data_IF_017018447182
#
_entry.id   IF_017018447182
#
_cell.length_a   1.000
_cell.length_b   1.000
_cell.length_c   1.000
_cell.angle_alpha   90.00
_cell.angle_beta   90.00
_cell.angle_gamma   90.00
#
_symmetry.space_group_name_H-M   'P 1'
#
loop_
_entity.id
_entity.type
_entity.pdbx_description
1 polymer ?
#
# COMPACT_ATOMS: atom_id res chain seq x y z
N UNK A 1 45.86 67.98 -7.55
CA UNK A 1 44.69 66.77 -7.85
C UNK A 1 44.79 66.16 -7.10
N UNK A 2 45.32 65.75 -6.06
CA UNK A 2 45.39 64.63 -5.22
C UNK A 2 44.50 64.28 -4.20
N UNK A 3 43.98 64.93 -3.79
CA UNK A 3 42.81 65.22 -2.93
C UNK A 3 41.59 64.43 -2.84
N UNK A 4 41.04 64.41 -4.05
CA UNK A 4 39.69 63.72 -4.41
C UNK A 4 39.96 62.17 -4.75
N UNK A 5 41.09 61.91 -5.18
CA UNK A 5 41.26 60.61 -5.52
C UNK A 5 41.50 59.70 -3.87
N UNK A 6 41.81 60.01 -3.03
CA UNK A 6 41.79 59.13 -1.58
C UNK A 6 40.32 59.16 -0.92
N UNK A 7 39.60 60.10 -1.13
CA UNK A 7 37.81 59.99 -0.98
C UNK A 7 37.47 59.24 -1.67
N UNK A 8 37.55 59.21 -2.93
CA UNK A 8 36.98 58.33 -3.63
C UNK A 8 37.13 56.79 -3.70
N UNK A 9 38.65 56.27 -3.38
CA UNK A 9 38.99 54.86 -2.92
C UNK A 9 38.49 54.82 -1.52
N UNK A 10 38.58 55.46 -0.58
CA UNK A 10 37.58 55.33 0.88
C UNK A 10 36.49 54.85 0.55
N UNK A 11 35.67 55.51 0.14
CA UNK A 11 34.42 55.54 -0.33
C UNK A 11 33.83 54.27 -1.37
N UNK A 12 34.88 53.63 -2.06
CA UNK A 12 34.74 52.71 -2.85
C UNK A 12 34.88 51.11 -2.32
N UNK A 13 36.09 51.30 -0.99
CA UNK A 13 36.30 50.30 -0.24
C UNK A 13 35.47 49.93 0.78
N UNK A 14 34.43 50.80 1.23
CA UNK A 14 33.36 50.84 2.36
C UNK A 14 32.19 50.10 1.33
N UNK A 15 31.91 50.92 0.29
CA UNK A 15 31.12 50.15 -0.58
C UNK A 15 31.79 49.05 -0.95
N UNK A 16 32.54 48.23 -1.72
CA UNK A 16 33.09 47.03 -1.80
C UNK A 16 32.90 46.27 -0.02
N UNK A 17 33.42 46.90 0.99
CA UNK A 17 32.91 46.13 1.94
C UNK A 17 31.50 46.12 2.67
N UNK A 18 30.79 46.94 2.53
CA UNK A 18 29.29 46.64 2.41
C UNK A 18 29.05 45.79 1.83
N UNK A 19 29.13 45.58 0.65
CA UNK A 19 28.89 44.44 -0.48
C UNK A 19 29.02 43.02 -0.31
N UNK A 20 30.51 42.64 0.49
CA UNK A 20 30.95 41.55 0.94
C UNK A 20 30.43 41.31 2.50
N UNK A 21 30.39 42.33 2.98
CA UNK A 21 29.57 41.96 4.53
C UNK A 21 27.54 41.68 4.14
N UNK A 22 26.70 41.94 3.17
CA UNK A 22 25.61 41.97 2.76
C UNK A 22 25.87 39.93 2.05
N UNK A 23 26.84 40.12 0.72
CA UNK A 23 27.28 39.00 0.25
C UNK A 23 27.07 37.51 1.58
N UNK A 24 28.22 37.69 2.30
CA UNK A 24 28.22 36.55 3.18
C UNK A 24 26.98 36.22 4.46
N UNK A 25 26.59 37.26 4.58
CA UNK A 25 25.09 37.08 5.38
C UNK A 25 24.01 37.07 4.60
N UNK A 26 23.96 36.75 3.41
CA UNK A 26 22.83 36.16 2.77
C UNK A 26 23.52 35.09 2.12
N UNK A 27 24.75 34.12 2.17
CA UNK A 27 25.11 33.04 1.71
C UNK A 27 25.30 32.34 3.44
N UNK A 28 25.12 33.04 4.36
CA UNK A 28 25.27 32.28 5.91
C UNK A 28 23.86 32.10 6.19
N UNK A 29 22.58 32.59 6.18
CA UNK A 29 21.57 32.64 6.18
C UNK A 29 20.76 31.56 5.57
N UNK A 30 21.44 31.34 4.49
CA UNK A 30 20.98 31.04 2.97
C UNK A 30 21.37 29.21 3.56
N UNK A 31 22.53 28.98 3.85
CA UNK A 31 23.58 27.89 4.17
C UNK A 31 22.65 27.37 5.57
N UNK A 32 22.30 28.04 6.62
CA UNK A 32 21.63 27.90 8.12
C UNK A 32 20.11 27.18 7.68
N UNK A 33 19.51 28.14 6.37
CA UNK A 33 18.02 27.65 6.15
C UNK A 33 18.26 26.16 5.65
N UNK A 34 19.17 25.91 4.76
CA UNK A 34 19.45 24.79 3.91
C UNK A 34 19.89 23.50 5.05
N UNK A 35 20.41 23.85 6.01
CA UNK A 35 20.39 22.91 7.08
C UNK A 35 19.64 22.23 7.78
N UNK A 36 19.19 23.58 8.20
CA UNK A 36 17.76 23.60 9.01
C UNK A 36 16.46 22.44 8.14
N UNK A 37 16.18 22.48 7.21
CA UNK A 37 15.44 22.41 5.98
C UNK A 37 15.79 20.83 5.97
N UNK A 38 16.88 20.34 5.27
CA UNK A 38 17.52 19.16 5.00
C UNK A 38 17.12 18.28 6.29
N UNK A 39 17.05 18.55 7.78
CA UNK A 39 16.76 18.13 9.54
C UNK A 39 15.46 17.92 9.15
N UNK A 40 14.80 19.13 8.74
CA UNK A 40 13.04 18.75 8.93
C UNK A 40 12.43 17.83 7.95
N UNK A 41 12.89 17.67 6.57
CA UNK A 41 12.83 16.94 5.83
C UNK A 41 13.17 15.46 6.01
N UNK A 42 14.81 14.97 6.64
CA UNK A 42 15.24 13.74 7.54
C UNK A 42 14.00 13.42 8.36
N UNK A 43 13.77 14.39 9.38
CA UNK A 43 12.62 13.46 10.25
C UNK A 43 10.91 13.05 10.16
N UNK A 44 10.67 14.17 8.99
CA UNK A 44 9.66 13.70 8.26
C UNK A 44 9.41 12.72 7.38
N UNK A 45 10.77 12.03 6.70
CA UNK A 45 10.84 11.18 6.09
C UNK A 45 11.19 9.62 7.09
N UNK A 46 11.33 9.85 7.50
CA UNK A 46 11.55 9.20 8.94
C UNK A 46 9.70 8.34 9.58
N UNK A 47 9.66 9.35 10.46
CA UNK A 47 8.24 9.29 10.37
C UNK A 47 7.19 8.55 9.29
N UNK A 48 6.89 8.66 8.44
CA UNK A 48 7.04 8.33 6.92
C UNK A 48 6.76 6.93 7.06
N UNK A 49 8.41 6.42 6.70
CA UNK A 49 8.96 4.94 6.70
C UNK A 49 8.57 4.69 8.20
N UNK A 50 8.41 5.24 9.46
CA UNK A 50 7.91 4.45 10.45
C UNK A 50 6.52 3.81 10.72
N UNK A 51 5.70 4.63 10.45
CA UNK A 51 4.44 4.32 10.24
C UNK A 51 4.07 3.02 9.28
N UNK A 52 4.32 3.41 7.83
CA UNK A 52 4.14 2.47 6.46
C UNK A 52 4.87 1.19 7.47
N UNK A 53 5.95 1.30 8.07
CA UNK A 53 6.97 -0.17 8.50
C UNK A 53 6.03 -0.80 9.62
N UNK A 54 5.25 0.16 10.66
CA UNK A 54 4.17 -0.44 11.54
C UNK A 54 3.28 -0.96 10.85
N UNK A 55 2.73 -0.25 9.93
CA UNK A 55 1.30 -0.67 9.24
C UNK A 55 1.73 -2.22 8.85
N UNK A 56 2.89 -2.34 7.96
CA UNK A 56 3.27 -3.29 6.98
C UNK A 56 3.37 -4.93 8.43
N UNK A 57 4.10 -4.00 9.00
CA UNK A 57 4.07 -5.02 10.19
C UNK A 57 2.94 -5.83 10.68
N UNK A 58 2.39 -5.32 11.05
CA UNK A 58 0.46 -5.64 11.76
C UNK A 58 0.04 -6.23 10.45
N UNK A 59 -0.35 -5.72 9.10
CA UNK A 59 -0.93 -6.32 8.30
C UNK A 59 -0.12 -7.97 7.94
N UNK A 60 1.16 -7.90 7.95
CA UNK A 60 1.71 -8.83 7.61
C UNK A 60 1.30 -10.29 8.69
N UNK A 61 1.67 -9.59 10.07
CA UNK A 61 0.88 -10.79 10.94
C UNK A 61 -0.76 -11.02 10.91
N UNK A 62 -1.39 -10.12 10.77
CA UNK A 62 -3.30 -10.43 10.57
C UNK A 62 -2.90 -10.99 9.59
N UNK A 63 -2.01 -10.76 8.37
CA UNK A 63 -2.16 -11.53 7.30
C UNK A 63 -2.18 -13.01 7.33
N UNK A 64 -1.13 -13.54 7.86
CA UNK A 64 -1.12 -15.16 8.09
C UNK A 64 -2.02 -15.71 8.77
N UNK A 65 -2.76 -14.65 10.00
CA UNK A 65 -4.02 -15.73 10.20
C UNK A 65 -5.24 -16.13 10.18
N UNK A 66 -5.25 -14.86 9.00
CA UNK A 66 -6.52 -14.97 8.02
C UNK A 66 -6.13 -15.55 6.81
N UNK A 67 -5.03 -15.93 6.18
CA UNK A 67 -4.26 -16.39 4.91
C UNK A 67 -4.91 -17.98 5.24
N UNK A 68 -3.98 -18.26 6.63
CA UNK A 68 -4.47 -19.68 7.18
C UNK A 68 -5.77 -20.36 7.02
N UNK A 69 -6.79 -19.31 7.33
CA UNK A 69 -8.28 -19.92 7.33
C UNK A 69 -8.89 -19.80 5.91
N UNK A 70 -8.72 -18.97 5.14
CA UNK A 70 -9.06 -18.70 3.72
C UNK A 70 -8.22 -20.50 3.31
N UNK A 71 -7.12 -20.57 3.39
CA UNK A 71 -6.54 -21.95 2.86
C UNK A 71 -7.39 -23.19 3.44
N UNK A 72 -7.68 -22.84 4.92
CA UNK A 72 -8.32 -23.94 5.68
C UNK A 72 -9.78 -24.34 4.57
N UNK A 73 -10.30 -22.86 4.66
CA UNK A 73 -12.00 -23.01 3.85
C UNK A 73 -12.16 -23.54 2.88
N UNK A 74 -11.44 -23.35 1.75
CA UNK A 74 -10.99 -23.40 0.37
C UNK A 74 -10.60 -24.97 0.39
N UNK A 75 -9.60 -25.25 1.04
CA UNK A 75 -9.09 -26.79 0.63
C UNK A 75 -9.92 -28.11 1.70
N UNK A 76 -10.47 -27.43 2.80
CA UNK A 76 -12.41 -28.23 2.84
C UNK A 76 -13.22 -28.06 2.04
N UNK A 77 -13.78 -27.30 1.42
CA UNK A 77 -14.50 -27.12 0.75
C UNK A 77 -13.92 -28.34 -0.87
N UNK A 78 -13.12 -27.45 -0.97
CA UNK A 78 -12.78 -28.64 -2.23
C UNK A 78 -12.33 -29.91 -2.21
N UNK A 79 -12.12 -30.20 -1.10
CA UNK A 79 -11.45 -31.98 -0.38
C UNK A 79 -13.16 -32.49 -0.22
N UNK A 80 -14.47 -32.33 -0.17
CA UNK A 80 -15.57 -32.19 0.18
C UNK A 80 -16.18 -32.37 -1.29
N UNK A 81 -15.66 -31.55 -2.16
CA UNK A 81 -16.02 -31.27 -3.74
C UNK A 81 -15.49 -32.57 -4.56
N UNK A 82 -14.46 -32.55 -4.58
CA UNK A 82 -13.96 -34.03 -5.27
C UNK A 82 -13.76 -35.64 -4.32
N UNK A 83 -14.73 -36.03 -3.32
CA UNK A 83 -15.54 -36.93 -2.35
C UNK A 83 -16.82 -36.71 -2.98
N UNK A 84 -17.67 -35.76 -3.67
CA UNK A 84 -18.92 -35.94 -3.78
C UNK A 84 -19.75 -35.83 -3.29
N UNK A 85 -19.45 -34.95 -1.57
CA UNK A 85 -19.74 -35.32 -0.82
C UNK A 85 -20.93 -34.17 -0.70
N UNK A 86 -21.31 -32.79 -1.69
CA UNK A 86 -21.63 -31.55 -2.16
C UNK A 86 -21.80 -31.12 -1.17
N UNK A 87 -20.53 -30.59 -0.47
CA UNK A 87 -20.61 -29.35 0.50
C UNK A 87 -21.39 -27.85 0.70
N UNK A 88 -22.72 -27.27 1.34
CA UNK A 88 -23.15 -26.25 1.78
C UNK A 88 -22.39 -25.24 0.87
N UNK A 89 -23.00 -24.20 0.38
CA UNK A 89 -22.64 -23.15 -0.16
C UNK A 89 -22.74 -21.91 0.94
N UNK A 90 -22.09 -21.07 1.22
CA UNK A 90 -22.18 -19.72 1.69
C UNK A 90 -22.57 -18.61 1.53
N UNK A 91 -22.85 -17.49 1.77
CA UNK A 91 -22.71 -16.24 1.37
C UNK A 91 -21.54 -15.92 1.30
N UNK A 92 -20.62 -15.49 0.34
CA UNK A 92 -19.18 -15.31 0.33
C UNK A 92 -19.45 -13.78 0.35
N UNK A 93 -18.82 -13.30 1.73
CA UNK A 93 -18.63 -12.27 2.02
C UNK A 93 -17.52 -11.56 1.75
N UNK A 94 -16.53 -10.92 1.34
CA UNK A 94 -15.65 -10.38 1.54
C UNK A 94 -15.72 -8.60 2.46
N UNK A 95 -15.14 -8.82 3.69
CA UNK A 95 -14.87 -7.31 4.19
C UNK A 95 -13.34 -6.67 4.65
N UNK A 96 -13.28 -5.47 4.38
CA UNK A 96 -11.89 -4.96 4.57
C UNK A 96 -12.21 -3.52 4.80
N UNK A 97 -11.33 -2.89 5.97
CA UNK A 97 -11.08 -2.06 6.03
C UNK A 97 -10.51 -0.75 5.44
N UNK A 98 -9.64 -1.42 4.14
CA UNK A 98 -8.95 -0.70 3.32
C UNK A 98 -9.82 0.49 2.48
N UNK A 99 -8.75 1.75 2.57
CA UNK A 99 -9.55 3.17 1.81
C UNK A 99 -8.41 3.38 0.88
N UNK A 100 -8.71 3.91 -0.39
CA UNK A 100 -8.14 3.95 -1.13
C UNK A 100 -7.42 5.82 -0.94
N UNK A 101 -8.29 6.08 -0.06
CA UNK A 101 -7.96 7.64 -0.03
C UNK A 101 -6.74 8.04 1.50
N UNK A 102 -6.67 6.82 1.72
CA UNK A 102 -5.15 6.77 2.66
C UNK A 102 -4.03 6.96 2.01
N UNK A 103 -3.59 6.01 1.16
CA UNK A 103 -2.88 5.79 -0.33
C UNK A 103 -2.55 7.42 -0.86
N UNK A 104 -3.77 8.11 -1.24
CA UNK A 104 -3.70 9.49 -1.95
C UNK A 104 -3.30 10.35 -1.23
N UNK A 105 -3.51 10.13 0.03
CA UNK A 105 -3.07 11.47 1.57
C UNK A 105 -1.87 10.85 1.51
N UNK A 106 -1.00 9.94 1.98
CA UNK A 106 0.38 9.73 1.78
C UNK A 106 1.54 10.25 0.90
N UNK A 107 0.61 9.95 -0.06
CA UNK A 107 1.49 10.46 -1.29
C UNK A 107 1.55 11.97 -1.43
N UNK A 108 0.28 12.48 -1.20
CA UNK A 108 0.12 14.16 -1.31
C UNK A 108 0.92 14.91 0.25
N UNK A 109 0.60 14.15 1.18
CA UNK A 109 1.33 14.58 2.47
C UNK A 109 3.32 14.67 2.17
N UNK A 110 3.92 14.46 0.94
CA UNK A 110 4.90 14.30 0.43
C UNK A 110 5.85 13.37 0.24
N UNK A 111 5.24 11.98 0.03
CA UNK A 111 5.44 10.54 -0.19
C UNK A 111 6.21 10.77 -1.65
N UNK A 112 5.86 10.90 -2.24
CA UNK A 112 6.71 11.16 -4.05
C UNK A 112 8.16 11.71 -3.64
N UNK A 113 7.81 13.01 -2.89
CA UNK A 113 9.67 13.97 -2.54
C UNK A 113 10.33 13.18 -1.72
N UNK A 114 10.00 12.56 -0.60
CA UNK A 114 10.36 11.87 0.39
C UNK A 114 10.87 10.47 0.11
N UNK A 115 10.67 9.75 -0.70
CA UNK A 115 10.52 8.21 -0.50
C UNK A 115 11.34 7.87 -1.96
N UNK A 116 12.17 7.06 -1.54
CA UNK A 116 12.96 6.39 -2.57
C UNK A 116 12.52 5.82 -3.64
N UNK A 117 12.62 5.80 -5.11
CA UNK A 117 12.10 5.49 -6.25
C UNK A 117 11.83 4.10 -6.39
N UNK A 118 13.07 2.94 -5.46
CA UNK A 118 12.65 2.14 -4.98
C UNK A 118 11.03 1.20 -4.64
N UNK A 119 11.43 2.52 -3.67
CA UNK A 119 10.30 2.62 -2.37
C UNK A 119 8.75 2.59 -2.93
N UNK A 120 8.61 3.60 -4.20
CA UNK A 120 7.97 4.13 -4.57
C UNK A 120 7.68 3.37 -5.50
N UNK A 121 7.93 2.74 -6.54
CA UNK A 121 7.63 1.15 -7.23
C UNK A 121 6.91 0.17 -6.07
N UNK A 122 7.74 -0.12 -5.37
CA UNK A 122 7.13 -1.34 -4.64
C UNK A 122 5.71 -1.36 -3.91
N UNK A 123 5.37 0.23 -3.26
CA UNK A 123 4.15 0.58 -3.01
C UNK A 123 3.07 0.73 -3.42
N UNK A 124 3.41 1.54 -4.78
CA UNK A 124 2.64 1.29 -6.19
C UNK A 124 1.73 0.17 -6.58
N UNK A 125 3.24 -0.92 -6.38
CA UNK A 125 2.76 -2.61 -7.04
C UNK A 125 1.79 -2.88 -5.85
N UNK A 126 2.06 -2.86 -4.51
CA UNK A 126 1.41 -2.88 -3.18
C UNK A 126 -0.32 -2.96 -3.25
N UNK A 127 0.10 -1.61 -3.54
CA UNK A 127 -1.44 -0.69 -3.79
C UNK A 127 -2.55 -1.07 -4.95
N UNK A 128 -1.88 -1.53 -6.15
CA UNK A 128 -2.03 -2.15 -6.96
C UNK A 128 -2.52 -3.85 -6.94
N UNK A 129 -2.46 -4.69 -6.11
CA UNK A 129 -2.49 -5.47 -5.70
C UNK A 129 -3.74 -5.74 -4.41
N UNK A 130 -3.72 -5.22 -4.26
CA UNK A 130 -4.90 -4.63 -2.74
C UNK A 130 -6.28 -3.97 -4.12
N UNK A 131 -6.08 -3.09 -5.26
CA UNK A 131 -7.12 -3.04 -5.43
C UNK A 131 -7.43 -3.73 -6.44
N UNK A 132 -6.84 -4.07 -7.40
CA UNK A 132 -7.42 -5.56 -8.14
C UNK A 132 -7.78 -6.83 -7.61
N UNK A 133 -6.84 -7.14 -6.33
CA UNK A 133 -8.13 -8.09 -5.66
C UNK A 133 -9.44 -7.12 -4.90
N UNK A 134 -9.64 -6.49 -4.38
CA UNK A 134 -10.90 -5.95 -4.02
C UNK A 134 -11.95 -5.69 -4.67
N UNK A 135 -11.18 -5.63 -6.21
CA UNK A 135 -12.26 -5.52 -6.82
C UNK A 135 -12.15 -6.74 -7.62
N UNK A 136 -12.09 -8.38 -7.44
CA UNK A 136 -12.39 -9.17 -7.76
C UNK A 136 -13.10 -9.91 -6.57
N UNK A 137 -12.82 -9.58 -5.26
CA UNK A 137 -13.38 -10.10 -4.26
C UNK A 137 -15.17 -9.15 -4.36
N UNK A 138 -15.06 -7.87 -4.54
CA UNK A 138 -16.68 -7.45 -4.68
C UNK A 138 -17.40 -8.05 -5.93
N UNK A 139 -16.35 -8.58 -6.85
CA UNK A 139 -17.44 -9.35 -8.21
C UNK A 139 -18.04 -10.27 -7.71
N UNK A 140 -16.90 -11.31 -7.19
CA UNK A 140 -17.88 -12.48 -6.17
C UNK A 140 -18.78 -12.88 -5.32
N UNK A 141 -18.56 -11.65 -4.76
CA UNK A 141 -19.86 -10.64 -3.58
C UNK A 141 -21.09 -10.40 -4.21
N UNK A 142 -20.96 -10.05 -5.48
CA UNK A 142 -22.45 -9.89 -6.49
C UNK A 142 -22.58 -10.72 -6.78
N UNK A 143 -21.93 -11.90 -7.34
CA UNK A 143 -22.53 -13.34 -7.76
C UNK A 143 -23.00 -14.16 -6.59
N UNK A 144 -22.78 -13.72 -5.66
CA UNK A 144 -22.80 -14.42 -4.38
C UNK A 144 -24.16 -14.18 -4.27
N UNK A 145 -24.57 -12.67 -4.19
CA UNK A 145 -25.75 -12.37 -3.98
C UNK A 145 -27.18 -12.55 -4.86
N UNK A 146 -26.37 -12.45 -6.05
CA UNK A 146 -27.39 -12.98 -6.90
C UNK A 146 -28.16 -14.30 -7.36
N UNK A 147 -27.07 -15.10 -7.15
CA UNK A 147 -27.16 -16.89 -7.42
C UNK A 147 -26.99 -17.15 -6.26
N UNK A 148 -26.23 -17.20 -5.01
CA UNK A 148 -26.46 -18.16 -3.87
C UNK A 148 -27.66 -17.49 -2.54
N UNK A 149 -27.10 -16.06 -2.10
CA UNK A 149 -28.39 -15.96 -1.35
C UNK A 149 -29.71 -15.97 -1.63
N UNK A 150 -30.30 -15.99 -2.49
CA UNK A 150 -31.45 -15.61 -3.22
C UNK A 150 -32.27 -17.36 -3.23
N UNK A 151 -31.01 -18.52 -3.11
CA UNK A 151 -31.92 -19.75 -2.96
C UNK A 151 -31.22 -20.47 -1.85
N UNK A 152 -30.78 -19.68 -0.42
CA UNK A 152 -30.44 -20.61 0.75
C UNK A 152 -31.37 -21.15 1.54
N UNK A 153 -32.55 -21.33 1.20
CA UNK A 153 -33.57 -22.28 1.24
C UNK A 153 -33.93 -23.38 0.64
N UNK A 154 -33.11 -23.27 -0.53
CA UNK A 154 -33.62 -24.67 -1.50
C UNK A 154 -33.03 -25.89 -1.16
N UNK A 155 -33.45 -27.20 -1.47
CA UNK A 155 -32.65 -28.04 -1.87
C UNK A 155 -31.20 -28.30 -1.98
N UNK A 156 -29.94 -28.74 -1.44
CA UNK A 156 -28.75 -29.15 -1.72
C UNK A 156 -28.66 -29.27 -3.33
N UNK A 157 -29.59 -30.33 -3.66
CA UNK A 157 -29.67 -30.28 -5.31
C UNK A 157 -29.77 -28.79 -6.90
N UNK A 158 -30.68 -28.12 -5.65
CA UNK A 158 -30.08 -26.63 -6.65
C UNK A 158 -28.68 -26.16 -7.39
N UNK A 159 -27.84 -26.66 -6.24
CA UNK A 159 -26.83 -26.20 -6.61
C UNK A 159 -25.99 -26.95 -7.22
N UNK A 160 -26.54 -28.47 -6.81
CA UNK A 160 -25.16 -29.54 -7.48
C UNK A 160 -26.35 -30.38 -8.28
N UNK A 161 -25.46 -31.41 -9.46
CA UNK A 161 -26.64 -31.89 -10.00
C UNK A 161 -26.24 -33.88 -9.42
N UNK A 162 -27.64 -33.61 -9.35
CA UNK A 162 -27.94 -35.42 -8.18
C UNK A 162 -27.03 -35.93 -8.65
N UNK A 163 -27.43 -36.74 -10.34
CA UNK A 163 -26.65 -37.49 -10.74
C UNK A 163 -25.28 -37.57 -10.78
N UNK A 164 -24.52 -36.22 -11.05
CA UNK A 164 -23.06 -36.69 -10.92
C UNK A 164 -22.48 -36.05 -9.89
N UNK A 165 -22.93 -35.37 -8.91
CA UNK A 165 -22.54 -34.76 -7.76
C UNK A 165 -21.76 -33.98 -7.85
N UNK A 166 -21.45 -32.79 -9.07
CA UNK A 166 -20.88 -32.13 -9.07
C UNK A 166 -21.69 -30.99 -8.55
N UNK A 167 -20.91 -29.96 -9.11
CA UNK A 167 -21.54 -28.10 -8.73
C UNK A 167 -21.92 -28.24 -10.09
N UNK A 168 -23.31 -27.18 -10.27
CA UNK A 168 -23.43 -26.99 -11.48
C UNK A 168 -22.96 -25.38 -11.88
N UNK A 169 -22.40 -25.48 -13.38
CA UNK A 169 -21.44 -24.52 -13.93
C UNK A 169 -21.89 -22.95 -13.18
N UNK A 170 -23.52 -22.58 -12.98
CA UNK A 170 -23.36 -21.56 -12.57
C UNK A 170 -22.64 -20.98 -11.33
N UNK A 171 -22.54 -21.81 -10.60
CA UNK A 171 -22.07 -21.45 -9.28
C UNK A 171 -20.72 -22.24 -9.35
N UNK A 172 -19.75 -22.74 -10.52
CA UNK A 172 -18.18 -22.91 -10.03
C UNK A 172 -17.78 -21.84 -9.51
N UNK A 173 -18.15 -20.38 -9.76
CA UNK A 173 -17.69 -19.25 -9.49
C UNK A 173 -17.18 -19.24 -7.89
N UNK A 174 -17.87 -20.09 -7.25
CA UNK A 174 -18.03 -20.06 -5.57
C UNK A 174 -16.59 -20.74 -4.76
N UNK A 175 -15.99 -22.24 -5.41
CA UNK A 175 -14.88 -22.29 -5.19
C UNK A 175 -13.81 -21.71 -6.04
N UNK A 176 -13.85 -21.19 -6.91
CA UNK A 176 -12.97 -19.98 -7.56
C UNK A 176 -12.81 -18.64 -7.01
N UNK A 177 -13.98 -18.50 -6.27
CA UNK A 177 -14.24 -17.15 -4.80
C UNK A 177 -13.15 -17.57 -4.12
N UNK A 178 -13.17 -18.45 -3.48
CA UNK A 178 -12.47 -19.23 -2.41
C UNK A 178 -10.83 -19.45 -2.32
N UNK A 179 -10.57 -19.54 -3.31
CA UNK A 179 -9.46 -19.83 -3.95
C UNK A 179 -8.81 -18.06 -4.38
N UNK A 180 -9.76 -17.75 -4.98
CA UNK A 180 -9.00 -15.76 -5.09
C UNK A 180 -9.01 -15.69 -3.78
N UNK A 181 -9.41 -15.73 -2.98
CA UNK A 181 -9.27 -15.34 -1.59
C UNK A 181 -7.96 -15.63 -0.70
N UNK A 182 -7.44 -17.01 -1.02
CA UNK A 182 -6.35 -17.43 -0.88
C UNK A 182 -5.02 -17.03 -1.75
N UNK A 183 -5.19 -16.95 -3.04
CA UNK A 183 -4.03 -16.49 -3.56
C UNK A 183 -3.65 -14.49 -3.38
N UNK A 184 -4.94 -14.01 -3.34
CA UNK A 184 -5.17 -12.52 -2.60
C UNK A 184 -4.22 -12.38 -1.39
N UNK A 185 -4.56 -13.26 -0.65
CA UNK A 185 -3.77 -13.29 1.30
C UNK A 185 -2.50 -13.40 0.65
N UNK A 186 -1.86 -14.48 -0.16
CA UNK A 186 -0.40 -14.61 -0.54
C UNK A 186 0.32 -13.45 -1.26
N UNK A 187 -0.86 -13.24 -2.25
CA UNK A 187 -0.43 -11.81 -2.97
C UNK A 187 0.29 -10.85 -2.23
N UNK A 188 -0.97 -10.45 -1.08
CA UNK A 188 -0.89 -9.22 -0.37
C UNK A 188 0.67 -9.86 0.86
N UNK A 189 0.58 -11.26 1.12
CA UNK A 189 1.85 -11.48 2.20
C UNK A 189 2.90 -10.69 1.62
N UNK A 190 2.87 -11.36 0.08
CA UNK A 190 4.54 -11.06 -0.69
C UNK A 190 4.53 -9.69 -0.54
N UNK A 191 3.71 -9.14 -1.42
CA UNK A 191 3.77 -7.41 -1.71
C UNK A 191 4.48 -6.73 -0.02
N UNK A 192 3.62 -7.16 0.68
CA UNK A 192 3.57 -6.00 1.51
C UNK A 192 5.28 -6.28 2.48
N UNK A 193 5.87 -7.86 2.51
CA UNK A 193 6.63 -8.23 3.48
C UNK A 193 8.12 -7.92 1.75
N UNK A 194 7.39 -7.70 0.45
CA UNK A 194 8.54 -7.11 -0.31
C UNK A 194 8.73 -5.40 -0.55
N UNK A 195 7.57 -4.85 -0.19
CA UNK A 195 7.57 -3.06 0.47
C UNK A 195 8.54 -3.39 2.04
N UNK A 196 8.26 -3.96 2.40
CA UNK A 196 8.90 -3.65 4.43
C UNK A 196 10.44 -3.85 4.25
N UNK A 197 10.89 -4.49 3.35
CA UNK A 197 11.63 -4.72 2.92
C UNK A 197 12.53 -3.39 2.62
N UNK A 198 11.78 -2.90 1.62
CA UNK A 198 12.42 -1.32 1.21
C UNK A 198 12.69 -0.80 2.24
N UNK A 199 11.60 -0.52 2.68
CA UNK A 199 11.67 0.62 4.13
C UNK A 199 12.75 0.42 5.03
N UNK A 200 12.52 -0.31 5.17
CA UNK A 200 13.56 -1.28 6.13
C UNK A 200 15.35 -0.84 5.72
N UNK A 201 15.03 -1.01 4.08
CA UNK A 201 16.85 -0.69 3.66
C UNK A 201 17.04 0.87 3.64
N UNK A 202 15.92 1.85 3.16
CA UNK A 202 15.76 2.64 2.90
C UNK A 202 16.09 3.73 4.45
N UNK A 203 15.80 3.15 5.32
CA UNK A 203 15.92 3.70 6.93
C UNK A 203 17.28 3.13 7.69
N UNK A 204 17.34 1.87 7.17
CA UNK A 204 18.46 1.24 8.17
C UNK A 204 19.69 1.19 6.74
N UNK A 205 20.23 1.97 6.27
CA UNK A 205 21.21 1.76 5.18
C UNK A 205 22.35 1.22 5.96
#
# INVERSE_FOLDING_TARGET
>A
MEDKRKTFSARLVRWTAELVLVFIGVSAAFWLNNYQQHQEEAKRRDQILASLERLLGQGIESGKTNASKEEQQAATFQHALDAGEMPLLRPFVFTTDYSPGDFATLLQSGGIELLDVETLTALRNDESVIRWGLSRMAHYQKLSDELIVPNLDQDISFFYDPATRKLRKRFEMYPEALQATVKFAHDLDRTHTELLKRIQAERHP
#
